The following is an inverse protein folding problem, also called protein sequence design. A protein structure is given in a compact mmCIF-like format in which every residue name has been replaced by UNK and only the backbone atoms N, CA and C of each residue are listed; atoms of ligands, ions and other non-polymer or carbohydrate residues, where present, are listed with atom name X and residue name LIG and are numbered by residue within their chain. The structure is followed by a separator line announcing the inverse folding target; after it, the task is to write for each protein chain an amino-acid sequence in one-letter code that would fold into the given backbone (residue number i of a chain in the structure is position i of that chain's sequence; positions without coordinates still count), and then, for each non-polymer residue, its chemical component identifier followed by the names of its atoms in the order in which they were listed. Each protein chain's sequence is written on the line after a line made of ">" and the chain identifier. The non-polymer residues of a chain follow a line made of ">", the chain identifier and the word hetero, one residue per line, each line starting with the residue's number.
data_IF_629977194693
#
_entry.id   IF_629977194693
#
_cell.length_a   1.000
_cell.length_b   1.000
_cell.length_c   1.000
_cell.angle_alpha   90.00
_cell.angle_beta   90.00
_cell.angle_gamma   90.00
#
_symmetry.space_group_name_H-M   'P 1'
#
loop_
_entity.id
_entity.type
_entity.pdbx_description
1 polymer ?
#
# COMPACT_ATOMS: atom_id res chain seq x y z
N UNK A 1 14.01 -26.26 -0.19
CA UNK A 1 13.73 -25.49 -0.40
C UNK A 1 13.55 -25.23 -0.50
N UNK A 2 13.09 -24.79 -1.33
CA UNK A 2 13.74 -24.13 -1.28
C UNK A 2 12.21 -23.66 -1.99
N UNK A 3 12.11 -23.49 -1.99
CA UNK A 3 11.11 -23.02 -2.01
C UNK A 3 10.81 -22.26 -1.84
N UNK A 4 11.34 -21.89 -1.21
CA UNK A 4 10.96 -20.39 -0.59
C UNK A 4 11.31 -19.48 -1.54
N UNK A 5 12.09 -19.61 -2.15
CA UNK A 5 12.39 -18.88 -2.77
C UNK A 5 11.58 -18.35 -4.07
N UNK A 6 10.96 -19.18 -4.24
CA UNK A 6 9.81 -19.15 -5.83
C UNK A 6 8.62 -18.27 -5.19
N UNK A 7 8.01 -18.29 -4.06
CA UNK A 7 6.62 -17.37 -3.74
C UNK A 7 7.35 -16.08 -3.76
N UNK A 8 8.30 -15.96 -2.99
CA UNK A 8 8.87 -14.22 -3.41
C UNK A 8 8.72 -13.91 -4.51
N UNK A 9 9.54 -14.57 -5.81
CA UNK A 9 9.41 -13.85 -6.99
C UNK A 9 8.18 -14.01 -7.59
N UNK A 10 7.20 -14.31 -7.23
CA UNK A 10 6.15 -13.79 -8.06
C UNK A 10 4.76 -12.91 -6.97
N UNK A 11 5.23 -11.52 -7.19
CA UNK A 11 4.43 -11.34 -6.41
C UNK A 11 3.20 -10.68 -7.22
N UNK A 12 2.09 -10.89 -6.35
CA UNK A 12 0.53 -10.50 -7.03
C UNK A 12 1.01 -8.85 -7.28
N UNK A 13 -0.09 -8.34 -7.89
CA UNK A 13 0.30 -6.95 -8.60
C UNK A 13 -1.20 -6.76 -9.16
N UNK A 14 -2.06 -5.70 -9.29
CA UNK A 14 -3.10 -5.38 -9.45
C UNK A 14 -3.23 -3.84 -9.66
N UNK A 15 -3.85 -3.12 -10.15
CA UNK A 15 -4.44 -1.94 -10.94
C UNK A 15 -5.18 -1.47 -9.94
N UNK A 16 -5.73 -0.28 -9.42
CA UNK A 16 -6.89 0.09 -9.33
C UNK A 16 -6.72 1.71 -9.53
N UNK A 17 -8.29 2.32 -9.21
CA UNK A 17 -7.98 3.81 -10.41
C UNK A 17 -7.89 4.59 -8.51
N UNK A 18 -7.95 5.93 -9.05
CA UNK A 18 -8.01 6.68 -7.61
C UNK A 18 -8.35 6.72 -6.58
N UNK A 19 -9.97 6.55 -7.11
CA UNK A 19 -10.77 6.22 -6.00
C UNK A 19 -10.89 4.73 -5.53
N UNK A 20 -10.27 3.86 -5.89
CA UNK A 20 -10.20 2.69 -5.31
C UNK A 20 -9.18 2.61 -4.05
N UNK A 21 -7.77 3.44 -4.91
CA UNK A 21 -7.01 3.55 -3.95
C UNK A 21 -7.01 4.47 -2.63
N UNK A 22 -7.88 5.14 -3.13
CA UNK A 22 -8.44 6.10 -1.63
C UNK A 22 -9.22 5.11 -0.71
N UNK A 23 -9.87 4.64 -1.25
CA UNK A 23 -10.63 3.92 -0.38
C UNK A 23 -9.76 2.39 0.43
N UNK A 24 -9.04 1.98 -0.12
CA UNK A 24 -7.80 1.25 0.37
C UNK A 24 -7.00 1.98 1.47
N UNK A 25 -6.62 3.38 1.20
CA UNK A 25 -6.06 4.17 2.12
C UNK A 25 -6.76 4.06 3.62
N UNK A 26 -8.38 4.61 3.33
CA UNK A 26 -9.07 4.85 4.24
C UNK A 26 -9.74 3.94 5.06
N UNK A 27 -9.78 2.64 4.64
CA UNK A 27 -10.11 1.94 5.54
C UNK A 27 -11.63 0.99 4.95
N UNK A 28 -12.32 2.02 3.86
CA UNK A 28 -13.41 1.96 3.00
C UNK A 28 -13.55 0.39 2.57
N UNK A 29 -12.80 -0.09 2.11
CA UNK A 29 -12.62 -1.55 1.07
C UNK A 29 -13.01 -2.36 2.44
N UNK A 30 -13.82 -3.19 2.22
CA UNK A 30 -13.96 -3.84 3.52
C UNK A 30 -13.53 -5.14 2.90
N UNK A 31 -12.76 -5.09 1.83
CA UNK A 31 -12.14 -6.85 1.48
C UNK A 31 -10.56 -6.47 1.99
N UNK A 32 -9.68 -5.16 2.83
CA UNK A 32 -8.57 -4.78 3.25
C UNK A 32 -8.83 -4.37 4.21
N UNK A 33 -7.74 -4.22 5.13
CA UNK A 33 -7.52 -3.71 6.19
C UNK A 33 -6.20 -2.66 6.33
N UNK A 34 -6.33 -1.41 6.90
CA UNK A 34 -5.19 -0.52 6.70
C UNK A 34 -4.31 -0.65 7.90
N UNK A 35 -2.72 -1.49 7.55
CA UNK A 35 -1.90 -1.81 8.12
C UNK A 35 -1.14 -0.98 8.84
N UNK A 36 -0.29 -0.09 7.65
CA UNK A 36 0.68 0.90 7.89
C UNK A 36 0.43 2.45 7.34
N UNK A 37 0.24 3.38 7.11
CA UNK A 37 0.07 4.76 6.43
C UNK A 37 1.18 5.55 7.09
N UNK A 38 2.20 5.82 6.07
CA UNK A 38 3.26 6.96 6.58
C UNK A 38 3.90 7.81 5.70
N UNK A 39 4.42 8.47 6.43
CA UNK A 39 4.50 9.91 5.03
C UNK A 39 5.77 9.49 4.66
N UNK A 40 5.89 9.41 3.42
CA UNK A 40 7.04 8.83 2.43
C UNK A 40 7.80 10.12 2.08
N UNK A 41 7.31 11.09 1.42
CA UNK A 41 8.23 11.95 1.46
C UNK A 41 7.24 13.10 1.63
N UNK A 42 7.61 14.52 1.72
CA UNK A 42 6.88 15.68 1.50
C UNK A 42 7.48 16.56 0.54
N UNK A 43 6.12 17.11 0.14
CA UNK A 43 6.38 17.92 -1.13
C UNK A 43 5.56 19.36 -0.70
N UNK A 44 5.36 20.77 -1.83
CA UNK A 44 4.90 22.14 -1.07
C UNK A 44 3.85 21.63 -1.37
N UNK A 45 2.91 20.97 -2.37
CA UNK A 45 1.70 20.73 -2.89
C UNK A 45 0.79 19.44 -1.99
N UNK A 46 1.79 18.28 -1.67
CA UNK A 46 1.32 17.57 -1.29
C UNK A 46 2.19 16.58 -0.22
N UNK A 47 1.32 15.22 0.13
CA UNK A 47 2.61 14.34 0.80
C UNK A 47 2.24 13.51 0.26
N UNK A 48 3.60 12.60 -0.13
CA UNK A 48 3.43 11.20 -0.86
C UNK A 48 3.38 10.30 0.90
N UNK A 49 2.27 9.11 0.61
CA UNK A 49 2.10 8.46 1.87
C UNK A 49 2.49 6.94 1.23
N UNK A 50 2.88 6.29 2.06
CA UNK A 50 3.69 4.77 1.86
C UNK A 50 2.18 4.21 2.53
N UNK A 51 1.68 3.59 1.76
CA UNK A 51 0.26 2.55 2.59
C UNK A 51 0.56 0.98 2.22
N UNK A 52 0.36 0.55 3.96
CA UNK A 52 0.28 -0.58 3.43
C UNK A 52 -0.73 -1.32 4.06
N UNK A 53 -1.90 -2.58 3.08
CA UNK A 53 -2.92 -3.15 3.49
C UNK A 53 -2.51 -4.50 3.64
N UNK A 54 -3.71 -5.44 4.40
CA UNK A 54 -3.94 -6.65 4.08
C UNK A 54 -4.64 -6.77 3.71
N UNK A 55 -5.27 -7.74 2.94
CA UNK A 55 -5.92 -8.43 2.05
C UNK A 55 -6.62 -9.64 2.95
N UNK A 56 -8.00 -9.49 3.35
CA UNK A 56 -8.42 -10.38 4.39
C UNK A 56 -8.54 -12.15 3.79
N UNK A 57 -8.97 -12.07 2.81
CA UNK A 57 -9.51 -13.33 1.96
C UNK A 57 -8.27 -14.13 2.50
N UNK A 58 -6.99 -13.91 2.19
CA UNK A 58 -6.01 -14.72 2.56
C UNK A 58 -4.16 -14.23 3.12
N UNK A 59 -4.80 -12.98 3.63
CA UNK A 59 -3.99 -12.25 4.64
C UNK A 59 -2.32 -12.32 3.86
N UNK A 60 -2.58 -11.82 2.46
CA UNK A 60 -1.28 -11.32 1.67
C UNK A 60 -1.44 -9.73 2.24
N UNK A 61 -0.09 -8.61 2.25
CA UNK A 61 -0.13 -7.69 2.23
C UNK A 61 0.60 -7.48 0.67
N UNK A 62 -0.03 -5.82 0.89
CA UNK A 62 0.15 -4.80 -0.71
C UNK A 62 0.22 -3.32 0.21
N UNK A 63 1.66 -3.35 -0.84
CA UNK A 63 1.54 -1.60 -0.72
C UNK A 63 1.55 -0.84 -1.78
N UNK A 64 1.32 0.63 -1.36
CA UNK A 64 1.14 1.36 -2.65
C UNK A 64 1.51 3.09 -2.29
N UNK A 65 1.41 3.49 -3.31
CA UNK A 65 1.73 4.64 -2.82
C UNK A 65 0.34 6.30 -3.38
N UNK A 66 0.26 6.84 -2.36
CA UNK A 66 -1.09 7.92 -2.41
C UNK A 66 -0.23 9.11 -1.92
N UNK A 67 -0.67 9.82 -2.84
CA UNK A 67 -0.42 11.75 -3.04
C UNK A 67 -1.51 11.97 -2.55
N UNK A 68 -1.24 13.02 -0.93
CA UNK A 68 -2.25 13.41 -0.31
C UNK A 68 -2.31 15.17 -0.80
N UNK A 69 -3.21 15.92 -1.51
CA UNK A 69 -3.18 17.16 -1.81
C UNK A 69 -3.60 17.75 -0.64
N UNK A 70 -3.04 19.11 -0.52
CA UNK A 70 -3.55 19.97 0.66
C UNK A 70 -4.78 20.53 0.09
N UNK A 71 -4.84 21.15 -1.08
CA UNK A 71 -5.83 22.21 -1.48
C UNK A 71 -6.53 21.61 -1.92
N UNK A 72 -6.66 20.55 -3.40
CA UNK A 72 -7.20 20.44 -4.11
C UNK A 72 -7.09 18.65 -4.25
N UNK A 73 -8.19 18.42 -4.41
CA UNK A 73 -8.18 16.26 -4.06
C UNK A 73 -7.53 16.22 -5.60
N UNK A 74 -6.45 15.29 -5.35
CA UNK A 74 -5.98 14.71 -6.76
C UNK A 74 -7.37 14.92 -7.91
N UNK A 75 -6.44 14.95 -9.03
CA UNK A 75 -7.38 15.20 -10.20
C UNK A 75 -7.38 13.59 -10.79
N UNK A 76 -8.80 12.94 -11.05
CA UNK A 76 -8.63 11.84 -11.01
C UNK A 76 -9.05 11.95 -12.96
N UNK A 77 -8.23 11.71 -13.48
CA UNK A 77 -8.32 11.47 -15.48
C UNK A 77 -7.87 10.38 -15.79
N UNK A 78 -8.25 9.25 -14.68
CA UNK A 78 -9.09 8.03 -14.88
C UNK A 78 -7.01 7.46 -15.56
N UNK A 79 -6.54 7.64 -14.81
CA UNK A 79 -5.30 7.04 -14.47
C UNK A 79 -4.99 5.75 -13.60
N UNK A 80 -4.59 4.61 -13.73
CA UNK A 80 -4.60 3.63 -12.78
C UNK A 80 -3.36 3.60 -12.43
N UNK A 81 -3.08 3.01 -11.00
CA UNK A 81 -2.37 3.14 -9.80
C UNK A 81 -1.92 1.53 -9.48
N UNK A 82 -0.33 1.05 -9.25
CA UNK A 82 -0.24 -0.65 -9.08
C UNK A 82 -0.49 -0.58 -7.57
N UNK A 83 -1.06 -1.55 -7.36
CA UNK A 83 -0.82 -2.33 -5.84
C UNK A 83 -0.03 -3.47 -5.54
N UNK A 84 1.12 -3.43 -5.29
CA UNK A 84 2.29 -4.69 -5.04
C UNK A 84 1.83 -5.50 -4.24
N UNK A 85 2.29 -6.70 -4.29
CA UNK A 85 2.21 -7.53 -2.92
C UNK A 85 3.82 -7.21 -2.03
N UNK A 86 3.94 -7.41 -1.06
CA UNK A 86 4.72 -7.02 0.18
C UNK A 86 4.72 -8.11 0.95
N UNK A 87 6.11 -8.68 0.96
CA UNK A 87 6.04 -9.80 2.02
C UNK A 87 6.93 -9.46 3.51
N UNK A 88 5.63 -9.74 4.25
CA UNK A 88 6.08 -9.11 5.96
C UNK A 88 7.31 -9.69 6.28
N UNK A 89 8.13 -9.17 6.56
CA UNK A 89 9.31 -9.99 7.61
C UNK A 89 9.30 -10.02 8.68
N UNK A 90 9.58 -11.20 9.00
CA UNK A 90 9.56 -11.26 10.63
C UNK A 90 10.74 -10.14 10.93
N UNK A 91 10.90 -9.19 11.61
CA UNK A 91 11.77 -8.36 12.41
C UNK A 91 11.94 -9.13 13.43
N UNK A 92 13.23 -9.46 13.70
CA UNK A 92 13.66 -9.59 15.24
C UNK A 92 13.39 -7.82 15.65
N UNK A 93 12.63 -7.73 16.40
CA UNK A 93 12.61 -6.19 17.08
C UNK A 93 13.65 -5.63 17.79
N UNK A 94 14.53 -5.22 17.13
CA UNK A 94 15.21 -4.49 17.74
C UNK A 94 14.95 -3.42 18.81
N UNK A 95 14.64 -3.83 20.01
CA UNK A 95 14.48 -2.88 21.17
C UNK A 95 15.53 -1.77 21.41
N UNK A 96 15.50 -0.86 20.96
CA UNK A 96 16.43 0.13 21.74
C UNK A 96 15.93 0.50 23.16
N UNK A 97 17.13 0.42 23.58
CA UNK A 97 16.74 1.00 25.23
C UNK A 97 18.21 1.11 25.74
#
# INVERSE_FOLDING_TARGET
>A
MTDDITPRGERENFTVTLKELSELRHGDNKDFVSVEDSIFNRERHYICRHCIVKRLKDEKYFHFYYDEYFNNPPYDDGEVYIVSEVFPKEKTIIVYE
#
